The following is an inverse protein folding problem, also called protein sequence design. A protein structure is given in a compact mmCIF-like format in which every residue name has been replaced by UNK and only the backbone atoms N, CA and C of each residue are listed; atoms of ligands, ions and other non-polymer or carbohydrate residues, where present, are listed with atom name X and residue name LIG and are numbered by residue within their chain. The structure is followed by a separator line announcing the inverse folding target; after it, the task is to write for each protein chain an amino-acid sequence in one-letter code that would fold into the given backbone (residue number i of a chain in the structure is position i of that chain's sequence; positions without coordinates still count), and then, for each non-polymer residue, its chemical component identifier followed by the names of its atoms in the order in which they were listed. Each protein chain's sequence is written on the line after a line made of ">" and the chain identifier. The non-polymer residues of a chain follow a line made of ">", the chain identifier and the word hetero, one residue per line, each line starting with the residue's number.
data_IF_205375273940
#
_entry.id   IF_205375273940
#
_cell.length_a   1.000
_cell.length_b   1.000
_cell.length_c   1.000
_cell.angle_alpha   90.00
_cell.angle_beta   90.00
_cell.angle_gamma   90.00
#
_symmetry.space_group_name_H-M   'P 1'
#
loop_
_entity.id
_entity.type
_entity.pdbx_description
1 polymer ?
#
# COMPACT_ATOMS: atom_id res chain seq x y z
N UNK A 1 -8.33 6.53 -10.49
CA UNK A 1 -8.19 4.71 -9.09
C UNK A 1 -7.19 5.39 -8.42
N UNK A 2 -7.84 4.85 -6.81
CA UNK A 2 -6.60 5.62 -5.85
C UNK A 2 -6.21 4.13 -4.72
N UNK A 3 -5.10 4.00 -4.27
CA UNK A 3 -5.12 3.04 -3.48
C UNK A 3 -5.05 3.29 -2.06
N UNK A 4 -5.45 2.27 -1.02
CA UNK A 4 -5.17 2.71 0.55
C UNK A 4 -4.41 1.97 1.22
N UNK A 5 -3.25 2.75 1.53
CA UNK A 5 -2.27 1.88 1.85
C UNK A 5 -2.14 2.25 3.59
N UNK A 6 -1.54 1.87 4.66
CA UNK A 6 -1.09 2.10 6.07
C UNK A 6 -1.42 0.89 6.83
N UNK A 7 -1.69 1.39 8.24
CA UNK A 7 -1.87 0.32 9.09
C UNK A 7 -2.98 -0.60 9.14
N UNK A 8 -2.80 -1.90 9.13
CA UNK A 8 -3.57 -3.16 8.45
C UNK A 8 -5.10 -3.01 9.18
N UNK A 9 -4.74 -2.81 10.45
CA UNK A 9 -6.08 -3.07 11.40
C UNK A 9 -6.96 -1.25 10.85
N UNK A 10 -6.79 -0.59 10.73
CA UNK A 10 -7.45 0.85 10.55
C UNK A 10 -7.52 0.90 8.87
N UNK A 11 -6.72 0.35 8.29
CA UNK A 11 -7.50 0.20 6.68
C UNK A 11 -8.62 -0.99 6.10
N UNK A 12 -8.65 -1.82 7.41
CA UNK A 12 -9.46 -3.28 7.13
C UNK A 12 -10.62 -2.86 7.96
N UNK A 13 -10.63 -2.03 8.80
CA UNK A 13 -12.15 -1.56 9.80
C UNK A 13 -12.48 -0.56 9.56
N UNK A 14 -13.95 -0.62 9.12
CA UNK A 14 -14.16 0.78 8.44
C UNK A 14 -14.83 1.31 9.33
N UNK A 15 -15.12 1.00 10.68
CA UNK A 15 -15.30 2.10 11.67
C UNK A 15 -14.30 2.44 12.32
N UNK A 16 -12.67 2.05 12.23
CA UNK A 16 -11.45 2.63 12.40
C UNK A 16 -10.85 3.75 11.45
N UNK A 17 -11.43 3.79 9.96
CA UNK A 17 -11.10 4.81 9.08
C UNK A 17 -12.44 5.62 8.91
N UNK A 18 -13.25 5.86 9.30
CA UNK A 18 -14.37 6.48 9.38
C UNK A 18 -15.24 6.53 8.05
N UNK A 19 -15.06 5.23 7.37
CA UNK A 19 -15.37 4.83 6.39
C UNK A 19 -15.27 5.17 5.18
N UNK A 20 -14.03 5.80 5.43
CA UNK A 20 -13.03 6.47 3.84
C UNK A 20 -13.06 5.75 2.71
N UNK A 21 -13.09 4.46 2.48
CA UNK A 21 -13.27 4.12 1.29
C UNK A 21 -14.67 4.32 0.85
N UNK A 22 -16.24 4.14 1.49
CA UNK A 22 -17.72 4.82 0.88
C UNK A 22 -17.03 6.17 0.67
N UNK A 23 -16.68 6.99 1.49
CA UNK A 23 -16.66 8.39 1.15
C UNK A 23 -15.92 8.33 -0.35
N UNK A 24 -14.58 7.69 -0.76
CA UNK A 24 -14.09 8.25 -1.95
C UNK A 24 -14.77 7.96 -3.10
N UNK A 25 -15.52 6.68 -2.85
CA UNK A 25 -16.33 5.79 -3.80
C UNK A 25 -17.12 6.97 -4.16
N UNK A 26 -18.56 7.54 -3.11
CA UNK A 26 -18.98 8.34 -3.04
C UNK A 26 -18.82 9.80 -4.09
N UNK A 27 -17.79 9.91 -3.84
CA UNK A 27 -17.22 11.11 -4.98
C UNK A 27 -16.71 10.66 -6.12
N UNK A 28 -17.16 9.91 -6.39
CA UNK A 28 -16.98 8.67 -7.81
C UNK A 28 -15.29 8.35 -8.03
N UNK A 29 -14.39 8.15 -7.07
CA UNK A 29 -13.28 7.22 -6.77
C UNK A 29 -13.35 5.98 -7.30
N UNK A 30 -12.63 5.04 -8.18
CA UNK A 30 -12.25 3.88 -7.78
C UNK A 30 -11.55 3.48 -6.54
N UNK A 31 -11.57 2.28 -5.92
CA UNK A 31 -10.79 2.50 -4.74
C UNK A 31 -10.07 0.94 -4.42
N UNK A 32 -8.98 1.09 -4.55
CA UNK A 32 -8.12 -0.07 -4.23
C UNK A 32 -7.70 -0.17 -2.96
N UNK A 33 -7.66 -1.11 -2.28
CA UNK A 33 -7.20 -1.69 -0.75
C UNK A 33 -5.93 -2.53 -0.86
N UNK A 34 -5.33 -2.07 -0.03
CA UNK A 34 -3.70 -2.99 0.07
C UNK A 34 -4.01 -4.18 0.58
N UNK A 35 -4.11 -5.24 0.31
CA UNK A 35 -4.74 -6.33 0.62
C UNK A 35 -4.07 -7.24 2.06
N UNK A 36 -4.36 -7.99 3.06
CA UNK A 36 -3.83 -8.62 4.11
C UNK A 36 -2.92 -9.41 3.45
N UNK A 37 -3.15 -9.85 1.95
CA UNK A 37 -1.95 -11.20 1.37
C UNK A 37 -0.63 -10.63 1.96
N UNK A 38 -0.08 -9.39 1.68
CA UNK A 38 0.70 -8.57 1.22
C UNK A 38 1.61 -9.31 3.12
N UNK A 39 0.80 -8.99 4.67
CA UNK A 39 1.53 -9.10 5.68
C UNK A 39 1.53 -10.46 5.83
N UNK A 40 0.80 -11.31 5.37
CA UNK A 40 1.45 -13.56 5.39
C UNK A 40 2.59 -12.75 4.23
N UNK A 41 2.74 -13.10 3.53
CA UNK A 41 4.04 -13.35 2.71
C UNK A 41 4.87 -12.16 2.84
N UNK A 42 5.09 -10.80 3.41
CA UNK A 42 5.80 -10.43 4.38
C UNK A 42 6.63 -10.86 5.64
N UNK A 43 5.65 -11.24 6.17
CA UNK A 43 6.50 -12.41 7.61
C UNK A 43 7.17 -13.29 7.48
N UNK A 44 6.84 -14.14 6.08
CA UNK A 44 7.29 -15.24 5.70
C UNK A 44 9.05 -14.48 5.22
N UNK A 45 8.85 -13.52 4.40
CA UNK A 45 10.44 -13.33 4.19
C UNK A 45 11.10 -12.44 5.18
N UNK A 46 10.68 -11.50 6.24
CA UNK A 46 11.45 -11.56 7.52
C UNK A 46 11.98 -12.66 7.90
N UNK A 47 11.05 -13.73 8.21
CA UNK A 47 11.30 -14.86 8.87
C UNK A 47 12.29 -15.46 8.29
N UNK A 48 11.97 -15.49 6.59
CA UNK A 48 13.55 -16.28 5.73
C UNK A 48 14.60 -15.11 6.20
N UNK A 49 14.85 -13.98 6.03
CA UNK A 49 16.10 -13.25 6.89
C UNK A 49 17.35 -13.76 7.98
N UNK A 50 16.03 -13.62 9.10
CA UNK A 50 16.19 -13.53 10.37
C UNK A 50 16.80 -14.83 10.26
N UNK A 51 16.15 -16.02 10.20
CA UNK A 51 16.66 -17.43 9.71
C UNK A 51 17.92 -17.65 9.13
N UNK A 52 18.50 -17.30 8.10
CA UNK A 52 19.44 -17.28 7.62
C UNK A 52 20.67 -16.48 8.63
N UNK A 53 20.26 -15.19 8.97
CA UNK A 53 20.90 -14.66 9.66
C UNK A 53 21.35 -15.15 11.22
N UNK A 54 20.39 -16.19 11.78
CA UNK A 54 20.70 -16.95 12.84
C UNK A 54 21.12 -18.19 12.28
N UNK A 55 21.43 -18.79 10.98
CA UNK A 55 22.24 -19.99 10.72
C UNK A 55 21.07 -21.18 11.07
N UNK A 56 19.76 -21.40 10.85
CA UNK A 56 18.81 -22.32 11.10
C UNK A 56 18.47 -22.51 9.98
N UNK A 57 18.80 -24.04 9.73
CA UNK A 57 18.75 -24.76 8.18
C UNK A 57 17.18 -24.98 8.34
N UNK A 58 17.12 -25.62 9.46
CA UNK A 58 16.02 -26.40 9.66
C UNK A 58 14.42 -25.55 9.51
N UNK A 59 14.86 -24.23 10.11
CA UNK A 59 13.20 -23.12 10.62
C UNK A 59 13.09 -22.51 9.05
N UNK A 60 14.59 -22.73 8.04
CA UNK A 60 14.53 -21.85 7.23
C UNK A 60 13.61 -23.06 6.06
N UNK A 61 13.70 -24.35 5.98
CA UNK A 61 13.19 -25.01 5.38
C UNK A 61 11.60 -25.65 5.60
N UNK A 62 11.66 -25.32 6.70
CA UNK A 62 9.59 -25.21 7.35
C UNK A 62 9.24 -23.74 6.89
N UNK A 63 10.22 -22.84 6.77
CA UNK A 63 9.59 -21.60 5.85
C UNK A 63 9.60 -21.47 4.46
N UNK A 64 10.15 -22.47 3.75
CA UNK A 64 10.18 -22.24 2.51
C UNK A 64 8.69 -23.25 2.40
N UNK A 65 8.40 -24.50 2.84
CA UNK A 65 7.27 -25.22 2.42
C UNK A 65 6.06 -24.37 3.04
N UNK A 66 6.34 -23.54 4.53
CA UNK A 66 5.06 -22.57 4.55
C UNK A 66 4.57 -21.94 3.77
N UNK A 67 5.86 -21.45 2.72
CA UNK A 67 5.24 -20.25 1.81
C UNK A 67 5.04 -20.90 0.83
N UNK A 68 5.68 -21.76 0.02
CA UNK A 68 5.06 -22.61 -0.95
C UNK A 68 3.73 -23.04 -0.98
N UNK A 69 3.18 -23.35 0.11
CA UNK A 69 1.78 -23.96 0.66
C UNK A 69 0.96 -22.76 0.62
N UNK A 70 1.34 -21.34 1.16
CA UNK A 70 0.92 -20.46 0.77
C UNK A 70 0.65 -19.78 -0.60
N UNK A 71 1.79 -19.68 -1.14
CA UNK A 71 1.41 -19.63 -2.66
C UNK A 71 0.08 -20.59 -3.42
N UNK A 72 0.25 -21.60 -3.36
CA UNK A 72 -1.12 -22.47 -3.71
C UNK A 72 -2.20 -22.46 -3.06
N UNK A 73 -2.26 -22.17 -2.08
CA UNK A 73 -3.49 -21.77 -1.48
C UNK A 73 -3.87 -20.05 -2.42
N UNK A 74 -3.04 -19.10 -2.17
CA UNK A 74 -3.30 -17.79 -2.68
C UNK A 74 -3.91 -17.50 -4.17
N UNK A 75 -2.94 -18.85 -5.06
CA UNK A 75 -3.16 -19.23 -6.14
C UNK A 75 -4.92 -19.37 -6.39
N UNK A 76 -4.99 -20.34 -6.01
CA UNK A 76 -6.65 -21.18 -5.85
C UNK A 76 -7.54 -20.47 -5.24
N UNK A 77 -7.42 -19.39 -4.98
CA UNK A 77 -8.62 -18.62 -4.14
C UNK A 77 -8.31 -16.95 -5.58
N UNK A 78 -7.23 -16.94 -6.38
CA UNK A 78 -7.56 -15.81 -7.26
C UNK A 78 -8.18 -16.21 -8.59
N UNK A 79 -7.31 -17.66 -8.72
CA UNK A 79 -8.30 -18.04 -10.18
C UNK A 79 -9.57 -18.04 -10.38
N UNK A 80 -10.63 -18.25 -9.73
CA UNK A 80 -11.91 -17.86 -9.87
C UNK A 80 -12.32 -16.62 -10.37
N UNK A 81 -11.47 -15.58 -9.79
CA UNK A 81 -11.91 -14.26 -9.97
C UNK A 81 -10.81 -13.98 -10.83
N UNK A 82 -10.20 -14.01 -11.70
CA UNK A 82 -9.14 -13.79 -12.21
C UNK A 82 -9.46 -12.82 -13.57
N UNK A 83 -10.70 -12.63 -13.84
CA UNK A 83 -11.23 -12.06 -15.04
C UNK A 83 -11.27 -10.71 -14.26
N UNK A 84 -11.82 -10.90 -13.32
CA UNK A 84 -13.02 -10.10 -12.31
C UNK A 84 -11.47 -8.55 -11.55
N UNK A 85 -10.65 -9.35 -11.06
CA UNK A 85 -8.93 -9.01 -10.67
C UNK A 85 -8.24 -8.47 -11.48
N UNK A 86 -8.36 -8.36 -12.72
CA UNK A 86 -7.37 -8.30 -13.77
C UNK A 86 -6.90 -6.27 -13.45
N UNK A 87 -5.62 -6.25 -13.29
CA UNK A 87 -4.93 -4.69 -13.09
C UNK A 87 -5.69 -4.82 -11.41
N UNK A 88 -5.80 -5.79 -10.67
CA UNK A 88 -5.65 -5.37 -8.99
C UNK A 88 -4.95 -6.23 -8.73
N UNK A 89 -4.38 -6.95 -9.54
CA UNK A 89 -3.19 -8.56 -8.84
C UNK A 89 -2.05 -7.86 -8.11
N UNK A 90 -2.18 -8.78 -6.81
CA UNK A 90 -1.23 -7.98 -5.74
C UNK A 90 0.28 -8.40 -6.19
N UNK A 91 0.98 -7.11 -6.05
CA UNK A 91 2.65 -7.59 -6.77
C UNK A 91 3.15 -8.48 -5.41
N UNK A 92 4.37 -8.80 -6.16
CA UNK A 92 5.03 -9.64 -5.46
C UNK A 92 5.78 -9.33 -3.66
N UNK A 93 6.11 -9.69 -3.28
CA UNK A 93 5.92 -9.13 -1.78
C UNK A 93 7.68 -8.64 -1.75
N UNK A 94 8.56 -9.25 -2.28
CA UNK A 94 9.86 -8.80 -2.47
C UNK A 94 9.77 -7.77 -3.66
N UNK A 95 9.00 -7.48 -4.24
CA UNK A 95 9.31 -6.05 -5.38
C UNK A 95 8.57 -5.00 -4.53
N UNK A 96 7.74 -5.37 -3.14
CA UNK A 96 7.45 -4.07 -2.57
C UNK A 96 8.25 -3.40 -1.85
N UNK A 97 8.83 -4.80 -0.64
CA UNK A 97 9.96 -4.62 -0.11
C UNK A 97 11.15 -3.48 -0.55
N UNK A 98 11.72 -3.91 -1.69
CA UNK A 98 12.59 -3.56 -2.90
C UNK A 98 12.27 -1.99 -3.13
N UNK A 99 11.10 -1.24 -3.42
CA UNK A 99 10.71 -0.27 -4.07
C UNK A 99 10.01 0.96 -2.31
N UNK A 100 10.51 -0.13 -0.89
CA UNK A 100 10.31 0.18 -0.06
C UNK A 100 11.46 0.84 -0.07
N UNK A 101 12.45 -0.36 0.31
CA UNK A 101 14.21 0.18 0.62
C UNK A 101 14.70 1.18 -0.35
N UNK A 102 14.14 2.05 -1.62
CA UNK A 102 14.40 3.09 -1.76
C UNK A 102 14.23 4.50 -0.68
N UNK A 103 13.51 4.44 0.34
CA UNK A 103 13.27 5.76 1.19
C UNK A 103 13.53 4.96 2.30
N UNK A 104 13.46 3.99 3.03
CA UNK A 104 13.68 3.40 4.17
C UNK A 104 14.29 1.76 4.07
N UNK A 105 15.32 1.89 5.03
CA UNK A 105 16.60 0.60 5.10
C UNK A 105 15.69 -0.57 5.80
N UNK A 106 15.54 -1.77 5.04
CA UNK A 106 14.85 -2.92 5.15
C UNK A 106 15.43 -3.78 6.81
N UNK A 107 16.04 -2.84 8.07
CA UNK A 107 16.15 -4.06 8.92
C UNK A 107 14.86 -2.86 9.71
N UNK A 108 14.38 -1.31 9.17
CA UNK A 108 12.95 -0.85 9.79
C UNK A 108 11.76 -1.89 9.59
N UNK A 109 11.11 -2.96 10.21
CA UNK A 109 10.39 -3.42 10.02
C UNK A 109 8.99 -3.10 10.47
N UNK A 110 8.26 -3.94 9.77
CA UNK A 110 6.60 -3.72 10.07
C UNK A 110 6.20 -3.01 9.12
N UNK A 111 4.84 -2.37 9.31
CA UNK A 111 3.77 -1.82 8.10
C UNK A 111 4.54 -0.80 7.16
N UNK A 112 5.68 -0.21 7.98
CA UNK A 112 6.13 1.38 7.21
C UNK A 112 6.74 0.96 6.06
N UNK A 113 8.02 0.18 5.97
CA UNK A 113 8.48 -0.57 4.56
C UNK A 113 7.09 -0.72 3.35
N UNK A 114 6.06 -1.67 4.07
CA UNK A 114 5.11 -2.61 3.25
C UNK A 114 4.36 -0.89 2.46
N UNK A 115 4.03 0.05 3.36
CA UNK A 115 3.34 1.06 2.81
C UNK A 115 3.91 2.29 1.88
N UNK A 116 5.14 2.64 2.39
CA UNK A 116 5.94 3.24 1.41
C UNK A 116 6.33 2.42 0.09
N UNK A 117 6.72 1.29 0.11
CA UNK A 117 6.87 0.29 -1.07
C UNK A 117 5.33 0.18 -1.88
N UNK A 118 4.29 0.28 -0.87
CA UNK A 118 3.33 -0.04 -2.17
C UNK A 118 2.57 1.47 -2.93
N UNK A 119 3.00 2.54 -1.48
CA UNK A 119 2.84 3.73 -2.40
C UNK A 119 4.02 3.84 -3.77
N UNK A 120 4.58 3.56 -3.61
CA UNK A 120 5.53 3.08 -4.85
C UNK A 120 5.24 2.55 -6.10
N UNK A 121 4.51 1.34 -5.66
CA UNK A 121 3.79 0.35 -6.47
C UNK A 121 2.80 1.04 -6.92
N UNK A 122 1.72 1.65 -6.23
CA UNK A 122 0.70 2.38 -6.53
C UNK A 122 0.97 3.30 -8.11
N UNK A 123 2.14 3.72 -7.74
CA UNK A 123 3.12 5.00 -8.89
C UNK A 123 3.33 3.82 -10.21
N UNK A 124 3.99 2.61 -10.25
CA UNK A 124 4.58 1.88 -11.15
C UNK A 124 3.14 1.55 -11.97
N UNK A 125 2.12 1.43 -10.94
CA UNK A 125 1.03 0.61 -11.50
C UNK A 125 0.16 0.99 -12.07
N UNK A 126 0.38 2.38 -12.36
CA UNK A 126 -0.34 3.92 -12.83
C UNK A 126 -1.82 4.06 -12.22
N UNK A 127 -1.82 3.90 -10.88
CA UNK A 127 -2.68 4.41 -9.91
C UNK A 127 -2.71 6.27 -10.20
N UNK A 128 -3.87 6.89 -9.57
CA UNK A 128 -3.86 8.26 -9.87
C UNK A 128 -3.81 8.71 -8.24
N UNK A 129 -3.76 8.35 -7.29
CA UNK A 129 -3.45 8.92 -6.13
C UNK A 129 -2.86 7.78 -5.15
N UNK A 130 -2.93 7.76 -3.42
CA UNK A 130 -3.08 7.07 -2.08
C UNK A 130 -2.95 7.70 -1.36
N UNK A 131 -4.05 7.46 -0.49
CA UNK A 131 -4.54 7.65 0.75
C UNK A 131 -3.74 6.43 1.88
N UNK A 132 -2.65 7.10 2.59
CA UNK A 132 -2.38 6.72 3.67
C UNK A 132 -3.06 6.52 4.98
N UNK A 133 -3.36 5.63 5.41
CA UNK A 133 -4.56 5.61 6.79
C UNK A 133 -3.89 4.66 8.16
N UNK A 134 -4.15 5.72 9.26
CA UNK A 134 -3.09 4.74 10.29
C UNK A 134 -3.62 5.36 11.58
N UNK A 135 -3.43 4.47 13.08
CA UNK A 135 -4.46 5.48 13.70
C UNK A 135 -3.15 6.85 14.36
N UNK A 136 -3.86 7.16 15.43
CA UNK A 136 -2.99 8.79 16.29
C UNK A 136 -1.83 8.35 16.45
N UNK A 137 -0.90 8.82 17.06
CA UNK A 137 -0.04 8.24 17.52
C UNK A 137 0.95 6.98 16.92
N UNK A 138 0.64 6.11 15.65
CA UNK A 138 1.25 5.46 15.52
C UNK A 138 2.82 5.46 14.83
N UNK A 139 3.90 5.18 15.43
CA UNK A 139 5.07 4.62 15.20
C UNK A 139 5.63 5.01 13.76
N UNK A 140 4.95 3.37 13.02
CA UNK A 140 5.36 3.30 12.06
C UNK A 140 4.65 4.37 10.61
N UNK A 141 3.38 4.48 11.14
CA UNK A 141 2.69 5.62 10.35
C UNK A 141 3.21 7.18 10.17
N UNK A 142 3.44 7.18 11.37
CA UNK A 142 4.49 8.64 11.30
C UNK A 142 5.01 8.50 10.30
N UNK A 143 6.22 7.30 10.41
CA UNK A 143 7.47 7.41 9.40
C UNK A 143 7.34 7.05 8.44
N UNK A 144 6.30 6.87 7.73
CA UNK A 144 5.45 6.59 6.63
C UNK A 144 5.29 8.09 5.70
N UNK A 145 4.53 8.65 7.08
CA UNK A 145 3.95 10.71 6.43
C UNK A 145 5.39 11.11 6.59
N UNK A 146 6.88 10.52 7.49
CA UNK A 146 7.77 11.89 7.31
C UNK A 146 8.61 11.66 6.03
N UNK A 147 8.49 10.03 5.42
CA UNK A 147 9.51 9.62 4.13
C UNK A 147 8.02 10.23 2.79
N UNK A 148 7.28 10.25 3.21
CA UNK A 148 6.21 10.44 2.31
C UNK A 148 6.52 11.97 1.81
N UNK A 149 7.14 12.80 2.41
CA UNK A 149 8.08 14.21 1.81
C UNK A 149 9.10 14.24 1.16
N UNK A 150 9.42 12.74 1.04
CA UNK A 150 10.48 12.34 0.05
C UNK A 150 9.82 12.18 -1.15
N UNK A 151 8.95 11.12 -1.08
CA UNK A 151 8.38 10.81 -2.26
C UNK A 151 7.54 11.65 -2.94
N UNK A 152 6.92 12.66 -2.40
CA UNK A 152 6.42 13.83 -2.78
C UNK A 152 7.12 14.60 -3.76
N UNK A 153 8.71 14.53 -3.50
CA UNK A 153 9.74 15.49 -3.83
C UNK A 153 9.88 14.47 -5.48
N UNK A 154 10.33 13.47 -5.31
CA UNK A 154 10.54 12.39 -6.37
C UNK A 154 8.86 12.75 -7.59
N UNK A 155 8.11 12.46 -6.65
CA UNK A 155 6.84 12.31 -7.77
C UNK A 155 6.26 13.47 -7.40
N UNK A 156 6.71 14.96 -7.77
CA UNK A 156 5.85 16.18 -7.10
C UNK A 156 4.09 15.97 -7.88
N UNK A 157 3.68 15.80 -9.08
CA UNK A 157 2.60 15.65 -9.51
C UNK A 157 1.55 14.25 -8.64
N UNK A 158 2.19 13.44 -7.99
CA UNK A 158 1.47 12.59 -7.76
C UNK A 158 0.65 12.57 -6.29
N UNK A 159 -0.63 12.52 -6.04
CA UNK A 159 -1.65 13.07 -5.45
C UNK A 159 -1.05 11.51 -3.94
N UNK A 160 -0.57 12.43 -2.80
CA UNK A 160 -0.51 11.44 -1.91
C UNK A 160 -1.47 11.95 -0.76
N UNK A 161 -2.22 11.73 0.07
CA UNK A 161 -3.08 11.93 1.26
C UNK A 161 -2.78 11.06 2.84
N UNK A 162 -2.10 11.64 3.54
CA UNK A 162 -1.90 11.12 4.37
C UNK A 162 -3.41 11.12 5.61
N UNK A 163 -3.99 10.06 6.35
CA UNK A 163 -5.02 10.51 6.72
C UNK A 163 -4.66 9.87 8.81
N UNK A 164 -4.91 10.33 10.13
CA UNK A 164 -4.94 9.86 10.99
C UNK A 164 -6.25 10.01 11.92
N UNK A 165 -6.58 8.63 12.43
CA UNK A 165 -7.84 8.41 13.39
C UNK A 165 -7.25 8.49 14.99
N UNK A 166 -8.37 9.08 15.72
CA UNK A 166 -8.04 9.07 17.17
C UNK A 166 -9.87 8.74 17.56
N UNK A 167 -10.34 8.55 16.81
CA UNK A 167 -12.31 8.23 16.97
C UNK A 167 -12.91 9.63 16.95
N UNK A 168 -11.93 10.60 16.97
CA UNK A 168 -12.89 11.76 16.83
C UNK A 168 -13.45 12.06 15.52
N UNK A 169 -14.32 12.77 15.18
CA UNK A 169 -14.33 13.55 13.75
C UNK A 169 -13.47 15.08 13.66
N UNK A 170 -12.46 14.62 12.93
CA UNK A 170 -11.85 15.92 12.95
C UNK A 170 -12.66 16.80 11.76
N UNK A 171 -12.70 18.40 12.18
CA UNK A 171 -13.66 19.05 11.60
C UNK A 171 -12.90 19.69 10.14
N UNK A 172 -11.92 19.55 10.04
CA UNK A 172 -11.77 19.89 8.20
C UNK A 172 -10.85 18.31 7.57
N UNK A 173 -11.36 17.52 8.27
CA UNK A 173 -11.10 16.36 7.41
C UNK A 173 -12.35 15.89 6.06
N UNK A 174 -13.01 16.25 5.96
CA UNK A 174 -14.21 16.31 4.44
C UNK A 174 -13.69 17.25 3.57
N UNK A 175 -12.85 18.76 4.17
CA UNK A 175 -11.98 19.17 3.40
C UNK A 175 -10.98 18.49 2.89
N UNK A 176 -10.35 18.06 3.78
CA UNK A 176 -8.34 17.39 3.00
C UNK A 176 -9.04 16.33 1.89
N UNK A 177 -9.99 15.28 2.42
CA UNK A 177 -10.90 14.56 1.56
C UNK A 177 -11.20 14.84 0.15
N UNK A 178 -11.58 16.25 -0.20
CA UNK A 178 -12.35 16.94 -1.24
C UNK A 178 -11.49 17.21 -1.71
N UNK A 179 -10.20 17.84 -1.07
CA UNK A 179 -8.95 18.63 -2.19
C UNK A 179 -8.44 17.33 -2.49
N UNK A 180 -8.02 16.28 -1.94
CA UNK A 180 -7.26 14.98 -2.46
C UNK A 180 -8.11 14.52 -3.87
N UNK A 181 -9.12 14.97 -3.71
CA UNK A 181 -10.11 14.08 -4.78
C UNK A 181 -10.33 15.27 -6.42
N UNK A 182 -10.13 16.32 -6.08
CA UNK A 182 -9.75 17.47 -7.31
C UNK A 182 -8.01 17.35 -7.62
N UNK A 183 -7.32 16.64 -7.08
CA UNK A 183 -5.79 16.59 -6.98
C UNK A 183 -5.78 15.15 -7.94
N UNK A 184 -6.63 14.48 -7.60
CA UNK A 184 -6.36 12.84 -8.18
C UNK A 184 -7.08 13.29 -9.90
N UNK A 185 -8.65 14.33 -9.90
CA UNK A 185 -8.78 14.18 -10.62
C UNK A 185 -7.97 15.02 -11.93
N UNK A 186 -7.12 15.93 -11.34
CA UNK A 186 -6.50 16.73 -11.69
C UNK A 186 -5.48 15.86 -12.60
N UNK A 187 -4.77 15.12 -11.96
CA UNK A 187 -3.75 13.89 -12.31
C UNK A 187 -4.22 13.05 -13.53
N UNK A 188 -5.32 12.45 -12.83
CA UNK A 188 -5.79 11.52 -14.06
C UNK A 188 -5.90 12.23 -15.51
N UNK A 189 -6.38 13.61 -15.30
CA UNK A 189 -6.48 13.99 -16.35
C UNK A 189 -5.54 14.67 -17.31
N UNK A 190 -4.47 15.10 -16.65
CA UNK A 190 -3.02 15.21 -17.26
C UNK A 190 -2.14 13.86 -18.01
N UNK A 191 -2.62 13.11 -16.98
CA UNK A 191 -1.72 11.43 -17.69
C UNK A 191 -2.91 10.70 -18.73
N UNK A 192 -4.00 11.47 -18.88
CA UNK A 192 -4.78 10.61 -20.48
C UNK A 192 -4.38 11.46 -21.68
N UNK A 193 -3.36 12.81 -21.43
CA UNK A 193 -3.22 14.23 -22.24
C UNK A 193 -1.58 13.78 -22.31
N UNK A 194 -0.72 13.27 -21.66
CA UNK A 194 0.70 12.78 -22.14
C UNK A 194 0.25 11.28 -22.67
N UNK A 195 0.63 10.96 -23.61
CA UNK A 195 0.64 9.93 -24.66
C UNK A 195 1.22 8.61 -24.15
N UNK A 196 0.72 7.41 -23.91
CA UNK A 196 1.05 6.17 -23.10
C UNK A 196 2.45 5.94 -24.26
N UNK A 197 3.44 7.07 -24.63
CA UNK A 197 4.49 5.91 -25.56
C UNK A 197 5.83 6.90 -25.19
N UNK A 198 7.02 6.19 -23.97
CA UNK A 198 8.13 6.59 -24.20
C UNK A 198 8.79 5.39 -23.61
N UNK A 199 8.68 4.00 -23.82
CA UNK A 199 9.82 2.91 -23.45
C UNK A 199 10.05 3.80 -24.47
N UNK A 200 11.69 3.67 -23.61
CA UNK A 200 13.54 3.33 -23.73
C UNK A 200 13.49 2.27 -24.04
#
# INVERSE_FOLDING_TARGET
>A
MVTIVGEIYVRHNPYANLFIIDELEKLGLKVELASMREWFFYTNEMYKETTLREGKPLEFIKNRIRNFYQEIVDKRLEEPFKDLIKGFEEPDIEHIIKLGEKYIHRSLRGEAILSVGKIISSIERGRDGVVNVMPFTCMPGNLTVAVTSQIERDFPEFPILSLSYDGSRQANYLNKVRTFVAQVETYHRKKKIKPIYTKF
#
